data_IF_079030641924
#
_entry.id   IF_079030641924
#
_cell.length_a   1.000
_cell.length_b   1.000
_cell.length_c   1.000
_cell.angle_alpha   90.00
_cell.angle_beta   90.00
_cell.angle_gamma   90.00
#
_symmetry.space_group_name_H-M   'P 1'
#
loop_
_entity.id
_entity.type
_entity.pdbx_description
1 polymer ?
#
# COMPACT_ATOMS: atom_id res chain seq x y z
N UNK A 1 -6.20 2.65 7.34
CA UNK A 1 -5.84 3.06 6.87
C UNK A 1 -6.35 3.69 5.40
N UNK A 2 -7.68 3.44 5.13
CA UNK A 2 -8.58 3.83 3.81
C UNK A 2 -8.58 5.07 3.54
N UNK A 3 -8.67 6.43 5.06
CA UNK A 3 -9.01 7.38 4.02
C UNK A 3 -7.50 8.16 4.21
N UNK A 4 -6.08 7.94 4.27
CA UNK A 4 -4.86 7.75 3.74
C UNK A 4 -4.79 8.11 2.72
N UNK A 5 -5.32 6.49 2.03
CA UNK A 5 -5.31 5.96 0.67
C UNK A 5 -5.85 7.33 -0.07
N UNK A 6 -7.21 7.59 -0.01
CA UNK A 6 -8.33 8.56 -0.86
C UNK A 6 -7.30 9.84 -0.97
N UNK A 7 -6.74 10.21 -0.30
CA UNK A 7 -6.48 11.30 -0.06
C UNK A 7 -5.11 11.52 -0.83
N UNK A 8 -4.16 10.17 -0.39
CA UNK A 8 -3.00 10.06 -1.04
C UNK A 8 -3.01 10.24 -2.98
N UNK A 9 -4.11 9.35 -3.49
CA UNK A 9 -4.14 9.07 -4.74
C UNK A 9 -4.69 10.57 -5.19
N UNK A 10 -5.25 11.66 -4.39
CA UNK A 10 -5.33 12.74 -5.05
C UNK A 10 -4.43 14.18 -4.88
N UNK A 11 -3.27 13.96 -4.25
CA UNK A 11 -2.03 14.67 -4.04
C UNK A 11 -1.33 14.02 -2.04
N UNK A 12 -0.57 13.45 -2.04
CA UNK A 12 0.57 12.89 -1.51
C UNK A 12 1.55 14.43 -0.96
N UNK A 13 1.14 14.55 0.27
CA UNK A 13 1.95 15.52 0.71
C UNK A 13 2.80 15.36 1.95
N UNK A 14 3.60 16.08 2.31
CA UNK A 14 4.77 15.80 4.08
C UNK A 14 3.54 15.51 5.06
N UNK A 15 2.73 16.82 5.41
CA UNK A 15 1.44 16.56 6.27
C UNK A 15 0.88 15.09 6.10
N UNK A 16 0.18 14.23 5.09
CA UNK A 16 -0.49 13.46 4.90
C UNK A 16 0.54 12.20 5.32
N UNK A 17 1.74 12.44 5.24
CA UNK A 17 2.56 10.94 5.55
C UNK A 17 2.53 11.26 7.01
N UNK A 18 2.79 12.48 7.37
CA UNK A 18 3.16 12.93 9.01
C UNK A 18 1.48 11.61 9.83
N UNK A 19 0.63 12.03 9.10
CA UNK A 19 -0.85 11.87 9.78
C UNK A 19 -0.78 10.72 9.73
N UNK A 20 -0.02 9.49 8.52
CA UNK A 20 -0.17 8.74 7.98
C UNK A 20 0.30 7.69 9.23
N UNK A 21 1.77 8.28 9.26
CA UNK A 21 2.45 7.92 10.91
C UNK A 21 2.20 7.40 11.60
N UNK A 22 1.67 8.46 12.01
CA UNK A 22 1.28 9.09 13.89
C UNK A 22 -0.07 7.80 13.85
N UNK A 23 -1.14 7.83 12.50
CA UNK A 23 -2.72 6.76 12.92
C UNK A 23 -1.67 5.51 12.85
N UNK A 24 -0.71 5.04 12.40
CA UNK A 24 -0.07 4.01 12.22
C UNK A 24 1.36 3.43 13.28
N UNK A 25 1.32 4.39 14.27
CA UNK A 25 2.33 4.37 15.34
C UNK A 25 1.39 4.05 16.58
N UNK A 26 -0.10 4.32 15.97
CA UNK A 26 -0.99 4.05 17.27
C UNK A 26 -1.81 2.37 17.39
N UNK A 27 -1.37 1.89 16.16
CA UNK A 27 -1.98 0.33 16.17
C UNK A 27 -0.59 -0.49 16.69
N UNK A 28 -1.61 -1.68 16.81
CA UNK A 28 -0.32 -2.65 16.94
C UNK A 28 -0.25 -3.84 16.51
N UNK A 29 0.63 -5.21 16.42
CA UNK A 29 0.35 -6.30 16.20
C UNK A 29 0.70 -6.04 14.62
N UNK A 30 -0.16 -6.57 14.12
CA UNK A 30 -0.42 -7.10 12.76
C UNK A 30 -1.02 -5.87 11.93
N UNK A 31 -2.24 -5.14 12.26
CA UNK A 31 -2.64 -4.03 11.86
C UNK A 31 -1.16 -2.97 12.05
N UNK A 32 -0.44 -2.78 12.98
CA UNK A 32 0.81 -1.52 12.80
C UNK A 32 1.72 -2.11 11.65
N UNK A 33 2.11 -3.52 11.18
CA UNK A 33 2.42 -4.04 10.20
C UNK A 33 2.04 -3.61 9.13
N UNK A 34 0.97 -3.92 8.77
CA UNK A 34 0.61 -3.68 7.64
C UNK A 34 0.03 -1.73 7.29
N UNK A 35 -0.03 -0.92 8.72
CA UNK A 35 0.10 0.01 8.54
C UNK A 35 1.11 0.87 7.87
N UNK A 36 2.04 0.59 8.37
CA UNK A 36 3.58 0.82 8.04
C UNK A 36 3.85 0.79 6.85
N UNK A 37 3.28 -0.22 6.22
CA UNK A 37 3.27 -0.72 4.29
C UNK A 37 2.30 0.20 3.96
N UNK A 38 1.73 0.90 4.19
CA UNK A 38 0.51 1.88 3.62
C UNK A 38 1.66 3.44 3.63
N UNK A 39 2.05 3.62 4.83
CA UNK A 39 3.06 4.83 5.14
C UNK A 39 4.07 4.32 3.81
N UNK A 40 4.92 3.48 3.82
CA UNK A 40 5.90 3.46 2.90
C UNK A 40 5.49 3.38 1.38
N UNK A 41 3.82 3.35 0.87
CA UNK A 41 3.43 2.85 -0.23
C UNK A 41 3.20 4.96 -0.60
N UNK A 42 2.57 5.80 0.62
CA UNK A 42 2.73 7.19 0.38
C UNK A 42 3.81 7.63 0.49
N UNK A 43 5.03 6.98 0.54
CA UNK A 43 6.44 8.09 0.68
C UNK A 43 6.76 7.66 -0.67
N UNK A 44 6.81 6.91 -1.07
CA UNK A 44 7.17 5.75 -2.55
C UNK A 44 6.12 6.80 -3.69
N UNK A 45 5.37 6.95 -3.53
CA UNK A 45 4.12 7.64 -4.31
C UNK A 45 4.34 9.39 -4.38
N UNK A 46 4.85 10.01 -2.98
CA UNK A 46 5.61 11.23 -3.60
C UNK A 46 6.78 11.12 -4.05
N UNK A 47 7.73 10.25 -4.02
CA UNK A 47 9.41 9.94 -4.41
C UNK A 47 9.20 9.84 -6.02
N UNK A 48 8.61 8.99 -6.64
CA UNK A 48 8.37 8.47 -7.95
C UNK A 48 6.87 8.48 -8.92
N UNK A 49 6.06 9.58 -7.85
CA UNK A 49 4.72 10.02 -8.47
C UNK A 49 3.70 8.95 -8.99
N UNK A 50 2.50 9.09 -9.29
CA UNK A 50 1.68 7.78 -9.12
C UNK A 50 1.97 6.44 -10.10
N UNK A 51 2.54 6.66 -11.20
CA UNK A 51 3.02 5.37 -11.86
C UNK A 51 3.73 4.19 -11.15
N UNK A 52 4.09 4.83 -9.42
CA UNK A 52 5.24 4.04 -9.33
C UNK A 52 3.77 2.59 -8.99
N UNK A 53 2.42 3.17 -8.79
CA UNK A 53 1.79 1.97 -7.89
C UNK A 53 1.46 1.03 -8.88
N UNK A 54 1.02 1.21 -9.95
CA UNK A 54 1.08 0.60 -11.25
C UNK A 54 2.53 -0.65 -11.66
N UNK A 55 3.42 -0.04 -11.46
CA UNK A 55 4.81 -0.54 -12.00
C UNK A 55 5.38 -1.65 -10.69
N UNK A 56 5.07 -1.10 -9.68
CA UNK A 56 5.16 -1.97 -8.35
C UNK A 56 4.49 -3.30 -8.39
N UNK A 57 3.12 -3.18 -8.81
CA UNK A 57 2.30 -4.34 -9.02
C UNK A 57 2.53 -5.24 -9.85
N UNK A 58 3.02 -4.77 -11.16
CA UNK A 58 3.91 -5.33 -11.66
C UNK A 58 4.77 -6.20 -11.94
N UNK A 59 5.60 -5.88 -10.89
CA UNK A 59 7.20 -6.08 -10.06
C UNK A 59 6.94 -7.20 -9.60
N UNK A 60 5.94 -7.04 -8.31
CA UNK A 60 5.36 -8.36 -7.34
C UNK A 60 4.43 -9.30 -8.00
N UNK A 61 3.96 -9.07 -8.93
CA UNK A 61 2.99 -10.20 -9.71
C UNK A 61 4.29 -11.15 -10.28
N UNK A 62 5.18 -10.41 -11.08
CA UNK A 62 6.35 -10.99 -11.91
C UNK A 62 7.22 -11.79 -10.80
N UNK A 63 7.54 -11.61 -9.15
CA UNK A 63 7.98 -12.15 -8.39
C UNK A 63 6.69 -13.33 -8.37
N UNK A 64 5.72 -13.45 -7.97
CA UNK A 64 5.06 -14.29 -7.58
C UNK A 64 4.43 -15.47 -8.56
N UNK A 65 4.75 -15.36 -9.63
CA UNK A 65 5.11 -15.77 -10.98
C UNK A 65 6.40 -16.98 -10.72
N UNK A 66 7.05 -16.41 -9.91
CA UNK A 66 8.74 -17.63 -10.22
C UNK A 66 8.07 -18.70 -8.95
N UNK A 67 8.47 -19.60 -9.06
CA UNK A 67 8.41 -20.88 -8.23
C UNK A 67 9.68 -21.07 -7.15
N UNK A 68 10.44 -19.91 -7.48
CA UNK A 68 11.79 -19.83 -6.22
C UNK A 68 11.66 -19.09 -5.31
N UNK A 69 10.58 -18.39 -5.08
CA UNK A 69 9.89 -18.06 -4.01
C UNK A 69 9.63 -18.74 -2.60
N UNK A 70 9.99 -18.32 -1.34
CA UNK A 70 9.59 -19.17 -0.03
C UNK A 70 8.01 -18.41 -0.09
N UNK A 71 7.65 -19.11 0.66
CA UNK A 71 5.82 -19.36 1.30
C UNK A 71 6.03 -17.90 1.85
N UNK A 72 7.01 -17.40 2.79
CA UNK A 72 7.04 -16.37 3.50
C UNK A 72 7.10 -14.94 2.68
N UNK A 73 8.00 -15.12 2.21
CA UNK A 73 8.19 -14.40 0.60
C UNK A 73 7.04 -14.17 0.12
N UNK A 74 6.37 -14.95 -0.35
CA UNK A 74 5.27 -14.65 -1.21
C UNK A 74 3.61 -14.91 -0.42
N UNK A 75 3.60 -14.38 0.63
CA UNK A 75 2.34 -13.85 2.00
C UNK A 75 3.18 -12.55 1.89
N UNK A 76 3.97 -12.01 1.89
CA UNK A 76 4.68 -10.34 2.47
C UNK A 76 4.16 -10.39 0.37
N UNK A 77 4.74 -10.38 -0.21
CA UNK A 77 4.64 -10.06 -1.90
C UNK A 77 3.10 -10.05 -2.18
N UNK A 78 1.79 -11.21 -1.36
CA UNK A 78 0.49 -10.89 -1.91
C UNK A 78 0.14 -10.06 -0.54
N UNK A 79 -0.24 -9.56 0.30
CA UNK A 79 -0.11 -8.60 1.15
C UNK A 79 0.37 -7.28 0.25
N UNK A 80 1.53 -7.08 0.31
CA UNK A 80 1.75 -5.58 -0.66
C UNK A 80 1.12 -5.09 -1.80
N UNK A 81 1.03 -6.49 -2.76
CA UNK A 81 0.28 -6.27 -3.85
C UNK A 81 -1.77 -5.94 -3.41
N UNK A 82 -1.66 -6.48 -2.30
CA UNK A 82 -2.94 -6.34 -1.59
C UNK A 82 -3.01 -4.74 -1.62
N UNK A 83 -2.27 -3.96 -0.75
CA UNK A 83 -2.18 -2.76 -0.29
C UNK A 83 -1.78 -1.79 -1.63
N UNK A 84 -1.18 -1.68 -2.25
CA UNK A 84 -1.03 -1.08 -3.56
C UNK A 84 -2.13 -1.44 -4.66
N UNK A 85 -2.94 -1.86 -4.48
CA UNK A 85 -4.07 -2.13 -5.65
C UNK A 85 -5.23 -1.16 -4.97
N UNK A 86 -5.06 -1.24 -3.29
CA UNK A 86 -5.87 -0.05 -2.86
C UNK A 86 -6.00 0.77 -3.17
N UNK A 87 -4.12 1.66 -3.63
CA UNK A 87 -4.44 2.78 -4.03
C UNK A 87 -4.77 3.02 -5.45
N UNK A 88 -4.26 1.91 -6.52
CA UNK A 88 -4.57 1.68 -7.69
C UNK A 88 -6.25 1.83 -7.82
N UNK A 89 -7.60 1.27 -6.75
CA UNK A 89 -8.49 1.32 -6.89
C UNK A 89 -9.07 2.64 -6.37
N UNK A 90 -8.79 3.47 -5.29
CA UNK A 90 -8.95 4.60 -5.09
C UNK A 90 -8.85 5.56 -6.42
N UNK A 91 -7.48 5.62 -6.53
CA UNK A 91 -7.09 6.25 -8.22
C UNK A 91 -8.34 6.15 -9.02
N UNK A 92 -8.66 4.54 -9.10
CA UNK A 92 -9.73 4.79 -10.56
C UNK A 92 -11.32 4.99 -9.73
N UNK A 93 -11.29 5.73 -8.72
CA UNK A 93 -12.65 6.22 -8.20
C UNK A 93 -13.72 5.14 -7.55
N UNK A 94 -13.04 4.42 -7.28
CA UNK A 94 -13.49 3.36 -6.73
C UNK A 94 -13.69 3.26 -5.23
N UNK A 95 -15.02 2.97 -4.57
CA UNK A 95 -15.14 3.11 -3.16
C UNK A 95 -14.44 1.48 -2.51
N UNK A 96 -13.16 1.68 -1.92
CA UNK A 96 -12.96 0.33 -1.77
C UNK A 96 -13.97 -0.31 -0.82
N UNK A 97 -14.16 -0.97 -1.46
CA UNK A 97 -15.32 -2.35 -0.73
C UNK A 97 -14.51 -3.44 0.06
N UNK A 98 -14.93 -3.34 1.70
CA UNK A 98 -15.11 -4.37 2.57
C UNK A 98 -14.25 -5.47 2.25
N UNK A 99 -12.50 -5.10 2.59
CA UNK A 99 -11.74 -6.24 2.64
C UNK A 99 -11.54 -6.49 3.79
N UNK A 100 -12.31 -6.36 5.12
CA UNK A 100 -12.22 -7.35 6.27
C UNK A 100 -10.79 -8.05 6.60
N UNK A 101 -10.45 -7.77 7.60
CA UNK A 101 -9.51 -8.17 7.82
C UNK A 101 -9.43 -8.69 9.59
#
# INVERSE_FOLDING_TARGET
MEPFVARAVKAVTDELITEATEAAGALEGAQAENAKQYVKVMERIAQKGAGYVEAEIGRLGGLLAKTSVSPEKRKLFMLRTSILNSFKEAAAGGSAGDGEL
#
